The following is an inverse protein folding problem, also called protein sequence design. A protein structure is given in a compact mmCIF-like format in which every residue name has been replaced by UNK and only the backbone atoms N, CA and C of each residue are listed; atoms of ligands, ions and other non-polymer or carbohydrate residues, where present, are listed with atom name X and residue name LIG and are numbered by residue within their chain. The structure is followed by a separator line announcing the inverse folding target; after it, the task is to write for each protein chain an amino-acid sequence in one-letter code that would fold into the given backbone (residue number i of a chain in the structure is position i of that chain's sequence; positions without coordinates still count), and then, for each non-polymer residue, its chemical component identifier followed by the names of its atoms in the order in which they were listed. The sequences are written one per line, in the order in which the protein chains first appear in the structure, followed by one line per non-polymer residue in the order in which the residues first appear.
data_IF_269754857001
#
_entry.id   IF_269754857001
#
_cell.length_a   1.000
_cell.length_b   1.000
_cell.length_c   1.000
_cell.angle_alpha   90.00
_cell.angle_beta   90.00
_cell.angle_gamma   90.00
#
_symmetry.space_group_name_H-M   'P 1'
#
loop_
_entity.id
_entity.type
_entity.pdbx_description
1 polymer ?
#
# COMPACT_ATOMS: atom_id res chain seq x y z
N UNK A 1 17.34 -29.35 23.34
CA UNK A 1 17.15 -30.05 22.24
C UNK A 1 18.11 -28.78 20.94
N UNK A 2 18.82 -29.41 20.72
CA UNK A 2 18.72 -28.11 19.08
C UNK A 2 18.40 -27.82 18.03
N UNK A 3 18.06 -26.54 17.97
CA UNK A 3 16.91 -26.08 16.50
C UNK A 3 17.66 -25.81 15.51
N UNK A 4 16.89 -25.82 14.26
CA UNK A 4 17.48 -25.09 13.27
C UNK A 4 16.35 -24.48 12.48
N UNK A 5 17.03 -22.71 12.18
CA UNK A 5 15.72 -21.94 11.59
C UNK A 5 16.38 -21.22 10.53
N UNK A 6 15.73 -21.77 9.62
CA UNK A 6 15.73 -20.89 7.80
C UNK A 6 14.48 -19.56 8.23
N UNK A 7 15.44 -18.15 7.75
CA UNK A 7 14.94 -17.32 7.87
C UNK A 7 14.88 -16.30 6.63
N UNK A 8 13.64 -16.32 5.90
CA UNK A 8 13.56 -15.95 4.81
C UNK A 8 13.04 -14.40 4.77
N UNK A 9 14.22 -13.08 4.40
CA UNK A 9 13.39 -11.80 4.50
C UNK A 9 12.65 -11.66 3.15
N UNK A 10 11.14 -11.11 3.55
CA UNK A 10 10.11 -10.28 2.14
C UNK A 10 9.98 -9.17 2.48
N UNK A 11 9.48 -8.25 1.43
CA UNK A 11 8.73 -7.23 1.62
C UNK A 11 8.11 -7.03 2.85
N UNK A 12 7.20 -7.88 2.94
CA UNK A 12 5.67 -7.73 3.85
C UNK A 12 6.06 -8.51 5.59
N UNK A 13 7.61 -8.86 5.39
CA UNK A 13 7.81 -8.98 6.68
C UNK A 13 9.41 -9.98 6.45
N UNK A 14 9.31 -11.32 7.76
CA UNK A 14 9.97 -12.11 8.14
C UNK A 14 9.15 -13.54 8.18
N UNK A 15 9.37 -14.54 7.15
CA UNK A 15 9.35 -16.16 7.24
C UNK A 15 10.29 -17.01 7.85
N UNK A 16 10.30 -17.46 8.91
CA UNK A 16 10.74 -18.27 9.66
C UNK A 16 10.55 -19.46 9.57
N UNK A 17 11.23 -20.39 9.33
CA UNK A 17 10.75 -22.23 9.45
C UNK A 17 12.03 -22.96 10.33
N UNK A 18 11.35 -23.34 11.42
CA UNK A 18 12.36 -23.81 12.33
C UNK A 18 12.00 -25.87 12.29
N UNK A 19 13.37 -26.26 12.23
CA UNK A 19 13.00 -27.84 12.37
C UNK A 19 14.32 -28.44 13.48
N UNK A 20 14.15 -29.43 13.88
CA UNK A 20 15.22 -30.12 14.35
C UNK A 20 16.45 -30.64 13.55
N UNK A 21 15.82 -30.44 13.04
CA UNK A 21 17.34 -30.71 11.69
C UNK A 21 17.59 -29.95 10.60
N UNK A 22 18.79 -29.76 9.89
CA UNK A 22 19.01 -28.72 8.44
C UNK A 22 18.20 -29.74 7.66
N UNK A 23 17.59 -31.04 7.15
CA UNK A 23 16.89 -32.15 6.35
C UNK A 23 15.62 -31.49 6.48
N UNK A 24 15.22 -31.68 7.98
CA UNK A 24 13.27 -31.30 8.25
C UNK A 24 13.05 -29.61 7.78
N UNK A 25 13.67 -29.15 7.66
CA UNK A 25 14.08 -27.37 7.52
C UNK A 25 13.80 -27.44 5.65
N UNK A 26 14.67 -28.12 5.01
CA UNK A 26 14.89 -28.23 3.83
C UNK A 26 13.65 -29.06 2.88
N UNK A 27 12.74 -30.02 3.74
CA UNK A 27 11.92 -30.59 3.65
C UNK A 27 10.54 -29.95 3.77
N UNK A 28 10.70 -29.18 4.54
CA UNK A 28 9.49 -27.53 4.51
C UNK A 28 9.33 -27.36 3.95
N UNK A 29 10.64 -26.38 3.19
CA UNK A 29 10.17 -25.66 2.19
C UNK A 29 10.30 -26.21 0.78
N UNK A 30 10.42 -27.19 0.74
CA UNK A 30 10.08 -28.09 -0.66
C UNK A 30 8.77 -28.18 -0.78
N UNK A 31 8.15 -28.79 0.38
CA UNK A 31 6.52 -28.85 0.70
C UNK A 31 5.87 -27.89 -0.38
N UNK A 32 6.50 -26.24 -0.08
CA UNK A 32 5.59 -25.00 -0.56
C UNK A 32 5.45 -24.75 -1.49
N UNK A 33 3.71 -24.68 -1.80
CA UNK A 33 3.61 -24.74 -3.18
C UNK A 33 4.24 -23.31 -3.77
N UNK A 34 4.15 -23.68 -5.27
CA UNK A 34 5.25 -22.55 -6.21
C UNK A 34 4.46 -21.31 -6.10
N UNK A 35 3.18 -21.17 -5.63
CA UNK A 35 2.25 -19.88 -5.44
C UNK A 35 2.65 -19.20 -4.15
N UNK A 36 3.26 -20.17 -3.18
CA UNK A 36 3.63 -19.53 -1.66
C UNK A 36 3.70 -18.31 -1.41
N UNK A 37 4.91 -17.60 -2.14
CA UNK A 37 5.02 -16.33 -1.51
C UNK A 37 4.12 -14.92 -2.45
N UNK A 38 3.16 -15.64 -3.36
CA UNK A 38 2.55 -14.49 -3.75
C UNK A 38 1.12 -14.52 -2.59
N UNK A 39 0.83 -15.82 -2.92
CA UNK A 39 -0.60 -16.03 -1.57
C UNK A 39 -0.04 -15.76 -0.07
N UNK A 40 1.19 -15.73 0.38
CA UNK A 40 1.40 -15.08 1.76
C UNK A 40 1.16 -13.55 1.50
N UNK A 41 1.81 -12.83 0.19
CA UNK A 41 2.09 -11.26 -0.06
C UNK A 41 0.67 -11.17 0.05
N UNK A 42 -0.55 -11.54 -0.91
CA UNK A 42 -2.16 -11.12 -0.83
C UNK A 42 -2.53 -11.26 0.04
N UNK A 43 -2.14 -12.52 1.23
CA UNK A 43 -3.05 -12.36 2.36
C UNK A 43 -2.40 -11.49 3.28
N UNK A 44 -1.69 -10.92 3.17
CA UNK A 44 -0.85 -10.53 4.37
C UNK A 44 -1.33 -8.84 4.20
N UNK A 45 -1.57 -8.35 2.16
CA UNK A 45 -1.82 -7.54 2.06
C UNK A 45 -3.68 -7.23 2.33
N UNK A 46 -4.07 -8.41 2.43
CA UNK A 46 -5.88 -8.58 2.71
C UNK A 46 -6.43 -8.55 4.17
N UNK A 47 -5.06 -8.72 4.93
CA UNK A 47 -5.18 -9.26 6.30
C UNK A 47 -4.75 -7.91 7.10
N UNK A 48 -3.57 -7.16 6.83
CA UNK A 48 -3.66 -5.52 6.95
C UNK A 48 -4.64 -5.15 6.76
N UNK A 49 -5.55 -4.68 8.18
CA UNK A 49 -6.74 -4.27 7.95
C UNK A 49 -7.74 -3.78 6.90
N UNK A 50 -8.86 -4.51 6.44
CA UNK A 50 -9.59 -4.31 5.28
C UNK A 50 -9.57 -2.74 4.86
N UNK A 51 -8.57 -1.99 4.08
CA UNK A 51 -8.74 -0.80 3.79
C UNK A 51 -10.27 -0.02 3.82
N UNK A 52 -10.91 -0.52 3.42
CA UNK A 52 -12.38 0.01 3.96
C UNK A 52 -12.79 0.01 5.40
N UNK A 53 -12.28 -0.12 6.20
CA UNK A 53 -11.96 -0.11 7.73
C UNK A 53 -11.42 1.23 8.26
N UNK A 54 -9.88 1.21 7.54
CA UNK A 54 -8.75 2.21 7.98
C UNK A 54 -9.49 3.34 7.44
N UNK A 55 -10.37 3.40 6.17
CA UNK A 55 -10.46 4.68 5.40
C UNK A 55 -12.29 5.38 5.27
N UNK A 56 -13.02 4.10 6.69
CA UNK A 56 -14.10 4.55 7.02
C UNK A 56 -14.22 6.40 7.23
N UNK A 57 -14.94 6.80 6.86
CA UNK A 57 -15.38 8.61 7.41
C UNK A 57 -13.85 9.45 6.88
N UNK A 58 -13.38 8.88 5.91
CA UNK A 58 -12.33 9.85 5.70
C UNK A 58 -12.15 9.96 3.93
N UNK A 59 -12.44 8.51 3.33
CA UNK A 59 -12.94 8.20 1.62
C UNK A 59 -14.32 7.51 1.54
N UNK A 60 -14.89 8.52 0.98
CA UNK A 60 -16.03 7.36 0.26
C UNK A 60 -15.83 7.19 -1.07
N UNK A 61 -15.94 5.82 -1.23
CA UNK A 61 -16.28 5.15 -2.84
C UNK A 61 -17.39 5.59 -3.52
N UNK A 62 -16.77 5.83 -4.61
CA UNK A 62 -18.21 6.18 -5.91
C UNK A 62 -17.65 5.52 -6.96
N UNK A 63 -18.47 5.50 -8.11
CA UNK A 63 -18.07 4.77 -9.31
C UNK A 63 -17.23 5.69 -9.89
N UNK A 64 -16.64 6.88 -9.94
CA UNK A 64 -15.88 7.54 -10.53
C UNK A 64 -14.21 7.03 -10.01
N UNK A 65 -14.70 6.29 -8.42
CA UNK A 65 -13.36 6.11 -8.24
C UNK A 65 -13.91 6.94 -6.82
N UNK A 66 -12.57 6.79 -5.72
CA UNK A 66 -12.19 6.78 -4.40
C UNK A 66 -11.94 8.95 -4.31
N UNK A 67 -12.99 9.34 -3.26
CA UNK A 67 -13.37 10.47 -2.97
C UNK A 67 -13.12 10.72 -1.71
N UNK A 68 -12.12 11.95 -1.30
CA UNK A 68 -12.00 12.33 0.01
C UNK A 68 -12.91 13.14 0.66
N UNK A 69 -13.68 12.31 1.90
CA UNK A 69 -14.38 13.68 2.50
C UNK A 69 -14.04 13.71 3.97
N UNK A 70 -13.04 13.26 4.21
CA UNK A 70 -12.44 13.80 5.74
C UNK A 70 -12.18 15.80 5.38
N UNK A 71 -12.54 15.86 6.57
CA UNK A 71 -12.52 17.88 6.64
C UNK A 71 -11.73 18.01 7.12
N UNK A 72 -10.33 17.66 6.90
CA UNK A 72 -8.56 17.89 7.72
C UNK A 72 -7.91 18.36 6.42
N UNK A 73 -6.94 19.22 7.01
CA UNK A 73 -5.94 20.15 6.05
C UNK A 73 -4.77 18.77 5.32
N UNK A 74 -4.87 18.31 4.29
CA UNK A 74 -4.13 17.45 3.41
C UNK A 74 -3.09 17.73 2.55
N UNK A 75 -2.06 17.78 3.28
CA UNK A 75 -1.30 18.33 1.64
C UNK A 75 -1.05 18.06 0.66
N UNK A 76 -1.19 18.21 -0.87
CA UNK A 76 -1.17 17.62 -1.78
C UNK A 76 -0.67 16.38 -1.61
N UNK A 77 0.41 16.27 -1.61
CA UNK A 77 1.21 14.49 -1.66
C UNK A 77 -0.33 13.69 -1.00
N UNK A 78 -0.07 14.32 0.58
CA UNK A 78 -1.23 13.25 1.06
C UNK A 78 -2.51 12.71 0.43
N UNK A 79 -2.82 13.62 0.03
CA UNK A 79 -4.36 13.89 -0.78
C UNK A 79 -4.11 12.77 -1.92
N UNK A 80 -2.65 12.79 -2.72
CA UNK A 80 -2.50 11.41 -3.75
C UNK A 80 -2.32 10.30 -3.49
N UNK A 81 -1.11 9.90 -1.84
CA UNK A 81 -1.43 8.98 -1.30
C UNK A 81 -2.39 8.37 -1.04
N UNK A 82 -3.44 8.88 -0.06
CA UNK A 82 -5.07 8.31 0.27
C UNK A 82 -5.55 7.93 -1.63
N UNK A 83 -5.49 8.92 -2.05
CA UNK A 83 -6.26 8.35 -3.25
C UNK A 83 -5.81 7.63 -4.14
N UNK A 84 -4.39 7.36 -4.02
CA UNK A 84 -3.47 5.68 -4.72
C UNK A 84 -3.72 4.70 -3.93
N UNK A 85 -3.74 4.91 -2.62
CA UNK A 85 -3.85 3.63 -0.99
C UNK A 85 -5.24 3.06 -1.43
N UNK A 86 -6.75 3.92 -1.60
CA UNK A 86 -7.88 3.86 -1.82
C UNK A 86 -8.10 2.91 -3.21
N UNK A 87 -7.33 3.16 -4.21
CA UNK A 87 -7.84 2.67 -5.54
C UNK A 87 -7.40 1.68 -5.33
N UNK A 88 -8.06 0.97 -6.65
CA UNK A 88 -7.86 -0.63 -7.11
C UNK A 88 -6.26 -0.73 -7.06
N UNK A 89 -5.21 -2.11 -6.70
CA UNK A 89 -4.17 -2.48 -6.62
C UNK A 89 -3.32 -1.04 -6.23
N UNK A 90 -4.26 -0.01 -5.76
CA UNK A 90 -2.99 1.25 -4.99
C UNK A 90 -2.39 1.60 -6.32
N UNK A 91 -2.97 2.11 -7.51
CA UNK A 91 -2.53 2.53 -8.79
C UNK A 91 -3.24 3.59 -9.67
N UNK A 92 -3.19 4.50 -10.20
CA UNK A 92 -3.93 5.18 -10.88
C UNK A 92 -3.26 5.69 -11.93
N UNK A 93 -3.91 6.60 -12.96
CA UNK A 93 -3.09 7.69 -14.13
C UNK A 93 -3.14 9.08 -13.38
N UNK A 94 -2.21 10.05 -13.47
CA UNK A 94 -1.92 11.22 -12.83
C UNK A 94 -3.75 12.18 -13.50
N UNK A 95 -4.32 11.48 -14.62
CA UNK A 95 -4.98 12.35 -15.19
C UNK A 95 -6.57 11.72 -14.04
N UNK A 96 -6.72 10.96 -13.73
CA UNK A 96 -7.76 10.23 -12.91
C UNK A 96 -7.73 10.69 -11.31
N UNK A 97 -6.08 10.91 -11.07
CA UNK A 97 -6.06 11.28 -9.87
C UNK A 97 -6.11 12.54 -9.76
N UNK A 98 -6.14 13.38 -10.68
CA UNK A 98 -6.57 15.09 -10.65
C UNK A 98 -8.04 14.94 -10.59
N UNK A 99 -8.25 13.99 -10.86
CA UNK A 99 -10.61 13.98 -11.40
C UNK A 99 -10.99 13.90 -9.81
N UNK A 100 -10.03 13.06 -9.05
CA UNK A 100 -10.89 12.18 -8.10
C UNK A 100 -10.48 13.34 -6.70
N UNK A 101 -9.05 13.92 -7.09
CA UNK A 101 -8.67 15.16 -6.00
C UNK A 101 -9.70 16.63 -6.11
N UNK A 102 -10.45 16.97 -7.49
CA UNK A 102 -11.04 17.88 -7.59
C UNK A 102 -13.02 17.84 -6.99
N UNK A 103 -12.92 16.46 -7.49
CA UNK A 103 -13.94 15.95 -7.10
C UNK A 103 -14.61 16.08 -5.09
N UNK A 104 -13.06 16.11 -4.81
CA UNK A 104 -12.98 16.07 -3.09
C UNK A 104 -12.71 17.38 -3.08
N UNK A 105 -12.86 18.61 -3.75
CA UNK A 105 -12.43 20.01 -3.42
C UNK A 105 -11.00 20.06 -3.36
N UNK A 106 -9.90 19.08 -3.40
CA UNK A 106 -8.71 19.52 -3.49
C UNK A 106 -7.78 20.23 -5.17
N UNK A 107 -7.26 21.37 -5.18
CA UNK A 107 -6.81 21.77 -6.56
C UNK A 107 -5.42 21.53 -6.23
N UNK A 108 -4.69 20.49 -7.02
CA UNK A 108 -3.75 20.11 -6.79
C UNK A 108 -2.87 19.65 -8.14
N UNK A 109 -1.80 20.38 -8.95
CA UNK A 109 -0.65 19.88 -9.35
C UNK A 109 -0.73 18.93 -10.19
N UNK A 110 -1.15 17.27 -9.99
CA UNK A 110 -0.31 15.90 -9.90
C UNK A 110 0.49 15.92 -10.47
N UNK A 111 0.74 15.98 -12.11
CA UNK A 111 1.75 15.35 -12.30
C UNK A 111 2.93 15.79 -11.80
N UNK A 112 3.02 17.56 -11.30
CA UNK A 112 4.42 17.68 -10.40
C UNK A 112 4.62 16.92 -9.38
N UNK A 113 3.02 16.90 -8.65
CA UNK A 113 3.67 15.76 -6.72
C UNK A 113 4.26 14.54 -7.32
N UNK A 114 3.76 13.89 -8.22
CA UNK A 114 4.06 12.84 -8.62
C UNK A 114 5.28 12.85 -8.74
N UNK A 115 5.71 13.34 -9.77
CA UNK A 115 7.32 12.95 -9.92
C UNK A 115 8.35 13.64 -8.74
N UNK A 116 7.70 14.63 -8.04
CA UNK A 116 8.29 14.49 -6.77
C UNK A 116 8.27 12.85 -5.47
N UNK A 117 7.04 12.84 -5.65
CA UNK A 117 6.85 11.92 -4.85
C UNK A 117 7.96 10.24 -5.24
N UNK A 118 8.11 10.42 -6.82
CA UNK A 118 8.95 9.26 -7.41
C UNK A 118 10.24 9.80 -7.14
N UNK A 119 11.04 10.72 -7.01
CA UNK A 119 11.91 11.23 -6.21
C UNK A 119 12.25 10.57 -4.98
N UNK A 120 11.27 10.61 -3.84
CA UNK A 120 11.48 10.40 -2.77
C UNK A 120 11.12 8.80 -2.50
N UNK A 121 10.23 7.72 -3.47
CA UNK A 121 10.41 6.74 -3.93
C UNK A 121 9.20 6.11 -2.99
N UNK A 122 8.31 7.21 -3.23
CA UNK A 122 6.54 6.92 -2.53
C UNK A 122 5.89 6.17 -3.58
N UNK A 123 5.74 7.00 -4.61
CA UNK A 123 5.32 5.85 -6.12
C UNK A 123 6.54 5.34 -6.96
N UNK A 124 6.13 4.75 -7.68
CA UNK A 124 6.75 4.01 -9.60
C UNK A 124 5.57 3.89 -10.08
N UNK A 125 6.13 4.31 -11.56
CA UNK A 125 5.78 3.75 -12.90
C UNK A 125 5.56 1.94 -12.69
N UNK A 126 4.81 1.16 -12.78
CA UNK A 126 4.92 -0.22 -12.51
C UNK A 126 5.49 -0.61 -14.30
N UNK A 127 4.93 -0.14 -15.33
CA UNK A 127 5.55 0.11 -16.91
C UNK A 127 5.59 2.08 -17.30
N UNK A 128 6.70 1.69 -17.50
CA UNK A 128 7.06 2.87 -17.87
C UNK A 128 6.87 3.74 -19.25
N UNK A 129 5.98 2.87 -19.82
CA UNK A 129 5.12 3.14 -21.38
C UNK A 129 3.50 3.56 -21.08
N UNK A 130 3.50 3.36 -19.95
CA UNK A 130 2.12 3.50 -19.71
C UNK A 130 1.91 4.58 -18.69
N UNK A 131 0.59 5.08 -18.19
CA UNK A 131 0.30 6.41 -17.57
C UNK A 131 0.32 6.34 -15.92
N UNK A 132 0.24 5.16 -15.78
CA UNK A 132 -0.16 4.70 -14.28
C UNK A 132 0.67 4.83 -13.51
N UNK A 133 0.72 5.51 -12.20
CA UNK A 133 1.35 5.46 -11.08
C UNK A 133 0.80 3.98 -9.62
N UNK A 134 2.01 4.09 -9.14
CA UNK A 134 1.69 3.16 -8.19
C UNK A 134 2.38 3.75 -6.38
N UNK A 135 1.52 3.21 -5.61
CA UNK A 135 2.42 3.37 -4.83
C UNK A 135 3.05 2.73 -4.11
N UNK A 136 4.62 2.54 -3.78
CA UNK A 136 5.62 1.55 -3.25
C UNK A 136 5.21 1.16 -1.74
N UNK A 137 5.68 -0.17 -1.31
CA UNK A 137 5.58 -0.44 -0.20
C UNK A 137 5.91 0.53 0.84
N UNK A 138 7.10 1.70 0.60
CA UNK A 138 7.23 2.71 1.48
C UNK A 138 6.14 3.52 1.29
N UNK A 139 5.72 3.86 0.22
CA UNK A 139 4.64 4.95 0.27
C UNK A 139 3.11 4.33 0.64
N UNK A 140 2.98 3.12 0.51
CA UNK A 140 1.84 2.46 1.67
C UNK A 140 1.89 2.50 2.82
N UNK A 141 3.38 2.52 3.83
CA UNK A 141 3.60 2.72 5.19
C UNK A 141 3.73 4.04 5.76
N UNK A 142 4.24 4.85 4.60
CA UNK A 142 3.95 6.22 5.43
C UNK A 142 2.28 6.45 5.36
N UNK A 143 1.81 6.40 4.13
CA UNK A 143 -0.28 6.57 4.40
C UNK A 143 -0.41 6.19 5.26
N UNK A 144 -0.41 4.86 6.14
CA UNK A 144 -0.53 4.06 6.68
C UNK A 144 -0.21 4.77 8.50
N UNK A 145 0.82 5.18 8.70
CA UNK A 145 1.33 5.13 10.03
C UNK A 145 1.32 6.55 10.09
N UNK A 146 1.67 7.70 9.20
CA UNK A 146 1.77 9.04 9.33
C UNK A 146 0.45 9.35 8.73
N UNK A 147 -0.37 9.48 7.89
CA UNK A 147 -1.45 10.20 6.98
C UNK A 147 -2.67 9.37 8.04
N UNK A 148 -3.09 7.84 7.68
CA UNK A 148 -4.40 7.65 8.38
C UNK A 148 -4.20 7.67 9.84
N UNK A 149 -3.02 7.13 10.52
CA UNK A 149 -2.99 7.38 11.99
C UNK A 149 -3.36 9.06 12.30
N UNK A 150 -2.59 9.89 12.03
CA UNK A 150 -3.27 11.20 12.31
C UNK A 150 -4.28 11.82 12.25
N UNK A 151 -5.19 11.50 10.72
CA UNK A 151 -6.31 11.68 10.50
C UNK A 151 -7.70 10.72 11.51
N UNK A 152 -7.22 9.95 11.69
CA UNK A 152 -8.03 8.64 12.93
C UNK A 152 -7.40 9.84 14.15
N UNK A 153 -6.55 10.04 14.76
CA UNK A 153 -6.36 10.92 16.12
C UNK A 153 -7.13 11.88 16.17
N UNK A 154 -7.59 12.34 15.35
CA UNK A 154 -8.28 14.09 14.90
C UNK A 154 -9.90 13.37 14.99
N UNK A 155 -10.44 12.26 14.65
CA UNK A 155 -11.96 11.91 14.69
C UNK A 155 -12.40 11.39 16.33
N UNK A 156 -11.62 11.46 17.07
CA UNK A 156 -12.11 11.26 18.11
C UNK A 156 -12.24 12.19 19.20
#
# INVERSE_FOLDING_TARGET
MKKVEARIKTPFGEIVVEGESAQEVLGLLESFPKDFMEKVADFVSNRLIPSGVQLKGIVEFTTEGPVIIARENLTHYEAIGLTLYASEEKKNTAAQIQKLLESSGIKCMVPARLNEMTKRGQVFKPDPNKPEFKLTVQGERWVEDDVLARLRGKMG
#
